data_IF_193649213781
#
_entry.id   IF_193649213781
#
_cell.length_a   1.000
_cell.length_b   1.000
_cell.length_c   1.000
_cell.angle_alpha   90.00
_cell.angle_beta   90.00
_cell.angle_gamma   90.00
#
_symmetry.space_group_name_H-M   'P 1'
#
loop_
_entity.id
_entity.type
_entity.pdbx_description
1 polymer ?
#
# COMPACT_ATOMS: atom_id res chain seq x y z
N UNK A 1 8.71 34.69 5.08
CA UNK A 1 8.35 33.85 6.10
C UNK A 1 7.53 32.28 5.98
N UNK A 2 5.95 32.61 5.62
CA UNK A 2 4.96 31.36 5.60
C UNK A 2 5.16 30.60 4.22
N UNK A 3 5.27 31.30 2.86
CA UNK A 3 5.58 31.08 1.55
C UNK A 3 6.34 30.07 1.80
N UNK A 4 7.83 30.33 2.33
CA UNK A 4 8.86 30.05 1.97
C UNK A 4 8.88 28.40 2.99
N UNK A 5 8.57 28.37 4.12
CA UNK A 5 8.51 27.18 4.82
C UNK A 5 7.86 26.09 4.25
N UNK A 6 6.89 26.73 3.40
CA UNK A 6 5.90 25.78 2.82
C UNK A 6 6.58 25.39 1.68
N UNK A 7 7.00 26.54 0.57
CA UNK A 7 8.30 25.54 -0.20
C UNK A 7 9.29 24.81 0.27
N UNK A 8 10.12 24.66 1.46
CA UNK A 8 11.13 23.89 2.13
C UNK A 8 10.73 22.95 2.37
N UNK A 9 8.81 22.34 2.95
CA UNK A 9 8.21 20.98 3.18
C UNK A 9 8.50 20.70 2.01
N UNK A 10 7.69 21.07 0.93
CA UNK A 10 7.43 20.25 -0.58
C UNK A 10 8.62 20.21 -1.35
N UNK A 11 9.79 20.58 -1.05
CA UNK A 11 11.16 20.36 -1.49
C UNK A 11 11.53 19.21 -0.66
N UNK A 12 11.74 18.87 0.28
CA UNK A 12 11.66 18.30 1.77
C UNK A 12 11.20 16.80 0.80
N UNK A 13 10.13 16.75 1.23
CA UNK A 13 8.94 15.88 0.54
C UNK A 13 9.22 15.13 -1.18
N UNK A 14 8.93 16.22 -2.01
CA UNK A 14 9.65 15.81 -2.88
C UNK A 14 11.20 14.85 -3.13
N UNK A 15 12.07 15.25 -2.54
CA UNK A 15 13.03 14.32 -2.13
C UNK A 15 12.98 12.91 -1.63
N UNK A 16 12.27 13.11 -0.59
CA UNK A 16 11.90 11.44 0.29
C UNK A 16 10.64 10.50 -0.43
N UNK A 17 9.86 11.03 -1.14
CA UNK A 17 8.27 10.07 -1.74
C UNK A 17 9.24 9.49 -2.49
N UNK A 18 10.90 9.36 -3.53
CA UNK A 18 10.79 8.32 -4.54
C UNK A 18 11.19 7.52 -3.56
N UNK A 19 12.08 7.50 -2.43
CA UNK A 19 12.18 6.46 -1.59
C UNK A 19 11.16 5.63 -0.71
N UNK A 20 10.41 6.22 -0.35
CA UNK A 20 9.32 6.00 0.67
C UNK A 20 8.25 5.13 -0.65
N UNK A 21 8.22 5.78 -1.28
CA UNK A 21 6.99 5.11 -2.62
C UNK A 21 7.91 3.60 -3.06
N UNK A 22 9.16 3.61 -3.21
CA UNK A 22 9.65 2.72 -3.93
C UNK A 22 9.46 1.32 -2.68
N UNK A 23 9.69 1.71 -1.66
CA UNK A 23 9.60 0.89 -0.45
C UNK A 23 8.11 -0.17 -0.37
N UNK A 24 7.29 1.23 0.02
CA UNK A 24 5.91 0.83 -0.33
C UNK A 24 5.07 -0.17 -0.97
N UNK A 25 5.68 0.18 -2.96
CA UNK A 25 5.52 -0.56 -4.19
C UNK A 25 5.56 -1.74 -3.28
N UNK A 26 7.44 -2.07 -3.44
CA UNK A 26 7.64 -3.68 -3.00
C UNK A 26 6.97 -4.48 -1.70
N UNK A 27 6.76 -3.78 -0.81
CA UNK A 27 5.98 -4.23 0.15
C UNK A 27 4.41 -4.52 -0.22
N UNK A 28 3.89 -3.79 -0.74
CA UNK A 28 2.44 -3.71 -1.52
C UNK A 28 2.58 -5.50 -2.35
N UNK A 29 3.17 -4.65 -3.06
CA UNK A 29 3.61 -6.18 -4.48
C UNK A 29 3.86 -7.47 -3.75
N UNK A 30 4.76 -8.09 -2.58
CA UNK A 30 4.87 -8.88 -1.77
C UNK A 30 3.65 -9.47 -1.34
N UNK A 31 2.84 -8.69 -0.74
CA UNK A 31 2.12 -8.58 0.49
C UNK A 31 0.57 -9.33 -0.63
N UNK A 32 0.16 -8.38 -2.22
CA UNK A 32 -0.58 -8.55 -2.57
C UNK A 32 -0.18 -9.67 -3.77
N UNK A 33 0.29 -10.15 -3.72
CA UNK A 33 1.14 -11.70 -4.39
C UNK A 33 0.62 -13.23 -3.64
N UNK A 34 0.77 -12.72 -2.17
CA UNK A 34 0.29 -13.73 -1.57
C UNK A 34 -1.13 -13.43 -1.47
N UNK A 35 -1.75 -12.31 -1.67
CA UNK A 35 -3.05 -12.26 -1.37
C UNK A 35 -3.73 -12.74 -3.32
N UNK A 36 -2.67 -12.80 -4.27
CA UNK A 36 -3.79 -13.58 -5.06
C UNK A 36 -3.50 -15.19 -5.31
N UNK A 37 -2.69 -15.47 -4.72
CA UNK A 37 -2.54 -17.25 -4.27
C UNK A 37 -3.55 -17.41 -3.52
N UNK A 38 -4.35 -16.67 -2.75
CA UNK A 38 -5.26 -16.97 -1.87
C UNK A 38 -6.45 -16.64 -2.71
N UNK A 39 -6.87 -15.78 -3.48
CA UNK A 39 -7.88 -15.49 -5.13
C UNK A 39 -8.06 -17.17 -5.84
N UNK A 40 -6.50 -17.29 -6.27
CA UNK A 40 -6.34 -18.37 -7.27
C UNK A 40 -7.36 -19.59 -5.94
N UNK A 41 -6.70 -19.84 -5.17
CA UNK A 41 -7.39 -21.05 -4.34
C UNK A 41 -8.28 -21.12 -4.20
N UNK A 42 -9.23 -19.77 -3.98
CA UNK A 42 -10.46 -20.10 -3.89
C UNK A 42 -11.45 -20.28 -5.25
N UNK A 43 -11.13 -19.69 -6.43
CA UNK A 43 -11.10 -19.66 -7.76
C UNK A 43 -11.12 -21.89 -7.72
N UNK A 44 -10.16 -22.51 -7.60
CA UNK A 44 -9.25 -23.69 -7.96
C UNK A 44 -9.82 -24.55 -6.86
N UNK A 45 -9.82 -24.31 -5.47
CA UNK A 45 -10.29 -25.47 -4.64
C UNK A 45 -12.21 -24.94 -4.13
N UNK A 46 -12.34 -26.57 -3.94
CA UNK A 46 -13.95 -26.27 -3.65
C UNK A 46 -13.87 -26.14 -2.40
N UNK A 47 -14.95 -25.67 -1.33
CA UNK A 47 -14.99 -25.40 0.48
C UNK A 47 -13.52 -24.41 0.80
N UNK A 48 -12.85 -23.66 -0.33
CA UNK A 48 -11.65 -23.04 0.64
C UNK A 48 -12.52 -21.97 1.08
N UNK A 49 -13.35 -20.75 0.44
CA UNK A 49 -14.09 -19.79 1.46
C UNK A 49 -13.95 -20.28 2.66
N UNK A 50 -15.08 -21.52 2.46
CA UNK A 50 -15.73 -21.98 3.94
C UNK A 50 -14.33 -22.32 5.16
N UNK A 51 -13.54 -23.21 4.69
CA UNK A 51 -12.24 -23.53 5.40
C UNK A 51 -11.67 -21.72 6.31
N UNK A 52 -11.74 -20.86 5.60
CA UNK A 52 -11.17 -19.89 5.86
C UNK A 52 -11.80 -18.79 6.58
N UNK A 53 -13.39 -19.41 6.42
CA UNK A 53 -14.03 -18.25 7.72
C UNK A 53 -14.30 -19.60 8.57
N UNK A 54 -14.00 -20.49 8.82
CA UNK A 54 -13.91 -21.52 9.73
C UNK A 54 -12.30 -21.00 10.59
N UNK A 55 -11.32 -20.83 10.28
CA UNK A 55 -10.17 -20.77 10.72
C UNK A 55 -10.25 -19.07 11.34
N UNK A 56 -11.05 -17.94 11.01
CA UNK A 56 -11.56 -16.67 11.87
C UNK A 56 -12.30 -17.03 12.79
N UNK A 57 -13.65 -18.10 12.59
CA UNK A 57 -14.52 -18.26 13.85
C UNK A 57 -13.45 -19.40 14.81
N UNK A 58 -12.66 -20.06 14.48
CA UNK A 58 -11.19 -20.68 15.66
C UNK A 58 -10.50 -19.68 16.16
N UNK A 59 -9.72 -18.54 15.52
CA UNK A 59 -9.05 -17.73 16.00
C UNK A 59 -9.93 -16.69 17.02
N UNK A 60 -11.37 -16.27 16.79
CA UNK A 60 -12.08 -15.65 17.60
C UNK A 60 -12.53 -16.74 18.88
N UNK A 61 -12.87 -17.49 18.85
CA UNK A 61 -12.67 -18.71 19.80
C UNK A 61 -11.78 -19.56 20.71
N UNK A 62 -10.55 -18.94 20.14
CA UNK A 62 -9.94 -19.88 21.15
C UNK A 62 -8.91 -18.07 21.24
N UNK A 63 -9.56 -16.94 21.05
CA UNK A 63 -8.77 -15.94 21.47
C UNK A 63 -7.25 -15.56 20.80
N UNK A 64 -6.92 -16.37 20.02
CA UNK A 64 -5.38 -17.06 19.54
C UNK A 64 -5.06 -15.92 17.93
N UNK A 65 -4.18 -15.14 17.84
CA UNK A 65 -3.79 -14.77 16.77
C UNK A 65 -3.24 -15.83 15.94
N UNK A 66 -3.11 -16.84 16.60
CA UNK A 66 -1.77 -18.03 16.03
C UNK A 66 -3.27 -18.56 14.71
N UNK A 67 -4.24 -18.80 14.92
CA UNK A 67 -5.40 -19.45 14.27
C UNK A 67 -6.06 -18.80 13.40
N UNK A 68 -5.38 -17.32 13.19
CA UNK A 68 -5.94 -16.40 12.00
C UNK A 68 -5.36 -16.98 10.85
N UNK A 69 -5.96 -16.72 9.32
CA UNK A 69 -5.98 -17.03 8.54
C UNK A 69 -4.73 -16.01 7.74
N UNK A 70 -3.58 -16.01 8.17
CA UNK A 70 -2.95 -14.98 7.91
C UNK A 70 -2.26 -14.82 6.48
N UNK A 71 -1.95 -15.46 5.53
CA UNK A 71 -2.07 -15.66 4.04
C UNK A 71 -3.36 -14.11 3.81
N UNK A 72 -4.83 -14.51 4.39
CA UNK A 72 -5.48 -13.45 3.92
C UNK A 72 -4.83 -12.21 4.56
N UNK A 73 -4.96 -11.91 5.75
CA UNK A 73 -4.87 -10.84 6.46
C UNK A 73 -3.56 -9.98 5.84
N UNK A 74 -2.19 -10.79 5.38
CA UNK A 74 -1.51 -10.55 4.30
C UNK A 74 -1.75 -9.61 3.37
N UNK A 75 -2.59 -10.35 2.46
CA UNK A 75 -3.37 -10.03 1.11
C UNK A 75 -4.03 -8.68 1.45
N UNK A 76 -4.72 -8.60 2.53
CA UNK A 76 -5.53 -7.36 2.89
C UNK A 76 -4.60 -6.38 3.00
N UNK A 77 -3.02 -6.12 3.74
CA UNK A 77 -2.44 -5.50 4.41
C UNK A 77 -1.78 -5.27 2.62
N UNK A 78 -1.58 -5.82 1.60
CA UNK A 78 -0.90 -5.46 0.58
C UNK A 78 -1.86 -4.46 -0.06
N UNK A 79 -2.93 -4.82 0.30
CA UNK A 79 -3.95 -4.11 -0.44
C UNK A 79 -4.03 -2.65 0.11
N UNK A 80 -4.21 -2.45 1.46
CA UNK A 80 -3.69 -1.22 2.60
C UNK A 80 -2.66 -0.52 1.88
N UNK A 81 -1.67 -1.57 2.00
CA UNK A 81 -0.10 -0.82 1.52
C UNK A 81 0.06 0.01 -0.44
N UNK A 82 -1.13 -0.83 -0.87
CA UNK A 82 -1.48 -0.36 -2.50
C UNK A 82 -2.23 1.12 -2.07
N UNK A 83 -3.26 1.46 -1.55
CA UNK A 83 -3.73 2.68 -1.02
C UNK A 83 -3.01 3.68 -0.36
N UNK A 84 -1.79 3.12 0.09
CA UNK A 84 -1.38 4.04 0.94
C UNK A 84 0.00 4.62 -0.76
N UNK A 85 0.11 3.97 -1.29
CA UNK A 85 1.46 3.98 -2.20
C UNK A 85 0.61 4.76 -3.53
N UNK A 86 -0.93 4.76 -3.85
CA UNK A 86 -1.17 5.97 -4.97
C UNK A 86 -1.28 7.22 -5.00
N UNK A 87 -1.27 7.76 -3.26
CA UNK A 87 -1.36 8.91 -2.92
C UNK A 87 0.35 9.32 -3.13
N UNK A 88 1.33 8.80 -2.59
CA UNK A 88 2.85 9.24 -2.95
C UNK A 88 3.26 9.51 -4.28
N UNK A 89 2.72 8.54 -5.54
CA UNK A 89 2.88 8.41 -6.40
C UNK A 89 1.96 9.85 -7.24
N UNK A 90 0.74 9.95 -6.84
CA UNK A 90 0.30 11.12 -6.88
C UNK A 90 0.98 12.54 -6.44
N UNK A 91 1.15 12.61 -5.04
CA UNK A 91 2.02 13.62 -4.75
C UNK A 91 3.18 14.30 -5.44
N UNK A 92 4.00 12.63 -5.88
CA UNK A 92 5.28 13.12 -6.38
C UNK A 92 5.11 13.51 -8.00
N UNK A 93 4.17 12.97 -8.76
CA UNK A 93 3.70 13.54 -9.88
C UNK A 93 2.61 15.11 -9.84
N UNK A 94 2.24 15.20 -9.36
CA UNK A 94 1.97 16.89 -8.70
C UNK A 94 3.20 18.24 -8.07
N UNK A 95 4.29 17.27 -7.54
CA UNK A 95 5.43 18.03 -7.22
C UNK A 95 6.43 18.17 -8.37
N UNK A 96 6.41 17.18 -9.80
CA UNK A 96 7.22 17.22 -10.75
C UNK A 96 6.53 18.32 -11.79
N UNK A 97 5.48 18.24 -12.00
CA UNK A 97 4.42 19.09 -12.48
C UNK A 97 4.49 20.99 -12.09
N UNK A 98 5.04 20.92 -10.51
CA UNK A 98 4.93 22.17 -9.97
C UNK A 98 6.69 23.10 -10.32
N UNK A 99 7.34 21.61 -10.42
CA UNK A 99 8.79 22.01 -10.83
C UNK A 99 8.99 22.74 -12.31
N UNK A 100 8.21 21.52 -13.12
CA UNK A 100 8.36 22.04 -14.56
C UNK A 100 7.60 22.94 -15.30
N UNK A 101 6.53 23.34 -14.05
CA UNK A 101 6.03 24.60 -14.94
C UNK A 101 6.88 25.94 -14.21
N UNK A 102 7.23 25.75 -12.88
CA UNK A 102 7.67 27.13 -12.41
C UNK A 102 9.28 26.96 -13.16
N UNK A 103 10.03 26.17 -13.87
CA UNK A 103 11.15 26.53 -14.62
C UNK A 103 11.17 26.90 -16.24
N UNK A 104 9.22 26.74 -16.70
CA UNK A 104 8.47 27.01 -17.47
C UNK A 104 8.27 28.88 -17.56
N UNK A 105 7.74 29.02 -16.18
CA UNK A 105 7.62 30.54 -16.28
C UNK A 105 8.48 31.48 -15.58
N UNK A 106 9.69 30.83 -15.12
CA UNK A 106 10.91 31.83 -15.11
C UNK A 106 12.18 31.89 -16.18
N UNK A 107 11.03 31.47 -17.25
CA UNK A 107 12.09 31.71 -19.17
C UNK A 107 11.03 32.62 -18.95
#
# INVERSE_FOLDING_TARGET
MKIEKISDGLDWLHARLPRAARWTFRAAAVLLAIGMIHIAAAALIDGYTARVLEQYARAEAERSILALPLGHILGSVGVIMLWLWVPMILTRLLLGLRARLWRRAGQ
#
